data_IF_476900805631
#
_entry.id   IF_476900805631
#
_cell.length_a   1.000
_cell.length_b   1.000
_cell.length_c   1.000
_cell.angle_alpha   90.00
_cell.angle_beta   90.00
_cell.angle_gamma   90.00
#
_symmetry.space_group_name_H-M   'P 1'
#
loop_
_entity.id
_entity.type
_entity.pdbx_description
1 polymer ?
#
# COMPACT_ATOMS: atom_id res chain seq x y z
N UNK A 1 12.22 -17.05 -10.70
CA UNK A 1 11.47 -17.13 -9.06
C UNK A 1 10.46 -18.73 -10.09
N UNK A 2 11.59 -19.20 -10.23
CA UNK A 2 11.24 -20.61 -10.71
C UNK A 2 10.08 -21.87 -10.16
N UNK A 3 9.45 -21.65 -9.23
CA UNK A 3 8.26 -22.27 -8.32
C UNK A 3 7.52 -21.74 -7.71
N UNK A 4 6.89 -20.44 -8.26
CA UNK A 4 6.00 -19.74 -7.56
C UNK A 4 4.55 -20.46 -7.74
N UNK A 5 3.36 -20.99 -7.17
CA UNK A 5 2.54 -21.39 -8.16
C UNK A 5 1.53 -20.76 -8.43
N UNK A 6 0.66 -20.78 -9.39
CA UNK A 6 -0.03 -19.63 -10.36
C UNK A 6 -0.96 -19.25 -9.40
N UNK A 7 -2.08 -19.38 -8.59
CA UNK A 7 -2.92 -19.04 -6.83
C UNK A 7 -2.12 -18.03 -6.69
N UNK A 8 -0.82 -18.08 -6.20
CA UNK A 8 -0.38 -16.69 -5.90
C UNK A 8 0.12 -15.45 -6.36
N UNK A 9 0.24 -15.73 -7.99
CA UNK A 9 -0.02 -14.75 -9.06
C UNK A 9 -1.68 -14.06 -9.34
N UNK A 10 -2.25 -15.12 -9.11
CA UNK A 10 -3.67 -14.86 -9.43
C UNK A 10 -4.02 -13.65 -8.36
N UNK A 11 -3.46 -14.15 -6.89
CA UNK A 11 -4.50 -13.35 -5.77
C UNK A 11 -3.27 -12.24 -5.85
N UNK A 12 -2.19 -12.13 -6.22
CA UNK A 12 -1.49 -10.63 -6.10
C UNK A 12 -2.40 -9.94 -7.02
N UNK A 13 -2.50 -10.61 -8.65
CA UNK A 13 -3.19 -9.97 -9.70
C UNK A 13 -4.79 -9.38 -9.02
N UNK A 14 -5.55 -10.02 -8.37
CA UNK A 14 -6.67 -9.47 -7.80
C UNK A 14 -7.05 -8.60 -6.89
N UNK A 15 -5.80 -8.76 -6.02
CA UNK A 15 -5.50 -7.54 -4.84
C UNK A 15 -5.13 -6.48 -5.54
N UNK A 16 -4.26 -6.19 -6.61
CA UNK A 16 -3.72 -4.88 -7.05
C UNK A 16 -5.06 -4.22 -7.79
N UNK A 17 -5.90 -5.48 -8.20
CA UNK A 17 -6.79 -4.56 -9.36
C UNK A 17 -8.04 -4.54 -8.65
N UNK A 18 -8.12 -4.92 -7.19
CA UNK A 18 -9.29 -4.53 -5.97
C UNK A 18 -9.14 -3.33 -5.24
N UNK A 19 -7.45 -3.39 -4.91
CA UNK A 19 -7.13 -1.87 -4.49
C UNK A 19 -6.86 -0.47 -5.34
N UNK A 20 -7.27 -0.50 -6.80
CA UNK A 20 -7.29 0.31 -7.48
C UNK A 20 -8.31 0.55 -8.21
N UNK A 21 -9.23 -0.47 -8.00
CA UNK A 21 -10.81 -0.14 -8.35
C UNK A 21 -11.44 0.12 -6.62
N UNK A 22 -11.26 -0.07 -5.81
CA UNK A 22 -11.21 0.48 -4.80
C UNK A 22 -11.51 2.20 -4.60
N UNK A 23 -9.88 2.36 -4.77
CA UNK A 23 -9.69 3.49 -4.27
C UNK A 23 -9.98 4.58 -5.85
N UNK A 24 -10.29 4.24 -6.91
CA UNK A 24 -11.25 4.82 -7.97
C UNK A 24 -12.84 5.61 -7.65
N UNK A 25 -13.08 4.42 -7.33
CA UNK A 25 -13.96 5.07 -6.55
C UNK A 25 -14.15 5.56 -5.27
N UNK A 26 -13.20 5.71 -4.51
CA UNK A 26 -12.71 6.85 -3.15
C UNK A 26 -12.49 8.32 -4.25
N UNK A 27 -12.77 8.05 -5.10
CA UNK A 27 -11.86 9.49 -5.75
C UNK A 27 -13.22 10.34 -6.67
N UNK A 28 -13.42 11.59 -7.06
CA UNK A 28 -14.27 12.32 -7.61
C UNK A 28 -14.60 11.61 -9.53
N UNK A 29 -15.06 11.28 -9.82
CA UNK A 29 -15.40 10.23 -11.58
C UNK A 29 -13.96 11.94 -12.73
N UNK A 30 -13.29 10.97 -12.73
CA UNK A 30 -12.44 11.70 -13.50
C UNK A 30 -11.41 10.28 -13.99
N UNK A 31 -11.41 10.49 -15.72
CA UNK A 31 -11.33 9.69 -16.32
C UNK A 31 -9.28 9.72 -15.91
N UNK A 32 -8.83 10.88 -15.62
CA UNK A 32 -7.42 11.26 -15.63
C UNK A 32 -6.70 10.54 -14.50
N UNK A 33 -7.22 9.82 -13.41
CA UNK A 33 -6.85 8.68 -13.04
C UNK A 33 -6.27 7.39 -13.46
N UNK A 34 -7.01 6.74 -14.17
CA UNK A 34 -7.49 6.03 -14.83
C UNK A 34 -6.10 5.95 -16.11
N UNK A 35 -6.50 6.87 -17.07
CA UNK A 35 -5.15 6.99 -17.68
C UNK A 35 -3.50 7.13 -16.67
N UNK A 36 -4.03 8.35 -15.92
CA UNK A 36 -2.16 7.89 -15.15
C UNK A 36 -2.02 6.60 -14.54
N UNK A 37 -2.95 5.87 -14.38
CA UNK A 37 -2.37 4.64 -13.39
C UNK A 37 -2.18 3.71 -14.50
N UNK A 38 -2.76 4.16 -15.56
CA UNK A 38 -2.98 2.60 -16.43
C UNK A 38 -1.02 2.82 -17.15
N UNK A 39 -0.88 3.89 -17.49
CA UNK A 39 0.68 4.36 -17.95
C UNK A 39 1.51 4.02 -16.80
N UNK A 40 1.62 4.23 -15.78
CA UNK A 40 2.14 3.58 -14.51
C UNK A 40 2.32 2.63 -14.34
N UNK A 41 1.16 1.83 -14.53
CA UNK A 41 1.30 0.51 -14.92
C UNK A 41 2.21 -0.36 -16.33
N UNK A 42 1.99 0.13 -17.27
CA UNK A 42 2.70 -0.45 -18.08
C UNK A 42 3.86 0.10 -18.02
N UNK A 43 4.02 0.97 -17.76
CA UNK A 43 5.70 1.79 -17.65
C UNK A 43 6.34 0.87 -17.15
N UNK A 44 5.83 0.35 -15.34
CA UNK A 44 6.34 -0.42 -14.62
C UNK A 44 6.12 -1.54 -14.68
N UNK A 45 5.85 -2.24 -15.65
CA UNK A 45 5.42 -3.87 -16.03
C UNK A 45 6.71 -3.80 -17.25
N UNK A 46 6.67 -3.11 -18.20
CA UNK A 46 7.65 -3.13 -19.10
C UNK A 46 9.27 -3.04 -18.66
N UNK A 47 9.51 -1.97 -17.40
CA UNK A 47 10.91 -2.10 -16.52
C UNK A 47 11.09 -3.01 -15.87
N UNK A 48 9.93 -3.90 -15.27
CA UNK A 48 9.70 -5.29 -14.49
C UNK A 48 10.37 -6.24 -15.19
N UNK A 49 10.30 -6.76 -16.13
CA UNK A 49 9.80 -7.37 -17.31
C UNK A 49 11.16 -7.48 -17.95
N UNK A 50 11.77 -6.32 -18.22
CA UNK A 50 13.19 -6.19 -18.72
C UNK A 50 14.59 -6.41 -17.09
N UNK A 51 13.79 -6.67 -15.94
CA UNK A 51 14.72 -7.01 -15.28
C UNK A 51 15.74 -6.11 -14.43
N UNK A 52 15.20 -4.78 -14.57
CA UNK A 52 15.43 -3.27 -14.38
C UNK A 52 16.06 -3.34 -12.87
N UNK A 53 15.46 -3.78 -12.19
CA UNK A 53 14.94 -3.59 -10.88
C UNK A 53 15.90 -5.04 -10.47
N UNK A 54 16.23 -5.81 -10.90
CA UNK A 54 17.11 -7.42 -10.38
C UNK A 54 18.15 -6.67 -10.41
N UNK A 55 19.16 -5.98 -10.96
CA UNK A 55 20.50 -5.10 -10.83
C UNK A 55 20.29 -4.14 -9.27
N UNK A 56 21.21 -5.00 -8.70
CA UNK A 56 21.08 -4.59 -6.87
C UNK A 56 22.13 -3.50 -6.64
N UNK A 57 22.91 -3.61 -7.52
CA UNK A 57 24.37 -3.06 -7.21
C UNK A 57 24.99 -2.04 -7.60
N UNK A 58 23.77 -0.98 -7.76
CA UNK A 58 24.14 0.19 -7.93
C UNK A 58 23.69 1.69 -6.84
N UNK A 59 24.24 2.84 -7.18
CA UNK A 59 23.95 3.90 -6.04
C UNK A 59 23.76 4.82 -7.04
N UNK A 60 22.57 5.31 -6.77
CA UNK A 60 21.47 4.75 -5.79
C UNK A 60 20.95 2.95 -6.07
N UNK A 61 20.40 2.81 -5.02
CA UNK A 61 19.61 1.06 -5.54
C UNK A 61 18.26 1.81 -6.26
N UNK A 62 17.93 1.03 -7.98
CA UNK A 62 16.83 1.45 -8.13
C UNK A 62 15.65 0.85 -8.05
N UNK A 63 15.78 -0.14 -7.13
CA UNK A 63 14.25 0.00 -6.78
C UNK A 63 13.78 1.10 -5.51
N UNK A 64 14.34 2.03 -5.10
CA UNK A 64 14.37 3.28 -4.82
C UNK A 64 13.15 4.15 -6.07
N UNK A 65 13.46 3.46 -6.94
CA UNK A 65 12.26 4.42 -7.91
C UNK A 65 11.19 3.28 -8.62
N UNK A 66 10.38 2.31 -7.40
CA UNK A 66 9.23 2.17 -6.96
C UNK A 66 8.47 2.76 -6.16
N UNK A 67 9.51 3.23 -5.09
CA UNK A 67 8.97 4.09 -4.19
C UNK A 67 8.65 5.74 -4.12
N UNK A 68 9.80 6.51 -4.75
CA UNK A 68 9.65 7.32 -4.71
C UNK A 68 9.21 8.48 -5.78
N UNK A 69 8.79 7.84 -6.59
CA UNK A 69 7.60 8.21 -7.93
C UNK A 69 6.33 8.96 -7.16
N UNK A 70 5.61 7.25 -6.58
CA UNK A 70 4.31 8.18 -5.88
C UNK A 70 4.44 8.26 -4.40
N UNK A 71 5.83 8.69 -3.71
CA UNK A 71 5.93 9.40 -2.60
C UNK A 71 6.07 10.78 -2.88
N UNK A 72 6.67 11.21 -3.84
CA UNK A 72 6.60 12.58 -4.50
C UNK A 72 5.23 13.17 -4.70
N UNK A 73 4.52 12.30 -5.18
CA UNK A 73 3.17 12.49 -6.16
C UNK A 73 2.19 12.87 -4.61
N UNK A 74 2.35 11.73 -3.32
CA UNK A 74 1.48 12.28 -2.59
C UNK A 74 2.06 13.42 -1.84
N UNK A 75 3.06 13.86 -1.59
CA UNK A 75 3.83 15.05 -0.97
C UNK A 75 3.49 16.51 -1.87
N UNK A 76 3.38 16.54 -3.54
CA UNK A 76 3.11 17.19 -3.98
C UNK A 76 1.03 17.47 -3.61
N UNK A 77 0.56 16.20 -3.61
CA UNK A 77 -1.27 16.40 -3.14
C UNK A 77 -1.30 17.38 -1.72
N UNK A 78 -0.34 16.41 -0.99
CA UNK A 78 -0.73 17.54 0.49
C UNK A 78 0.20 18.61 0.26
N UNK A 79 1.14 19.18 -0.66
CA UNK A 79 1.71 20.52 -0.64
C UNK A 79 0.83 21.89 -1.06
N UNK A 80 0.18 21.49 -2.27
CA UNK A 80 -0.34 21.99 -3.07
C UNK A 80 -1.68 22.17 -2.80
N UNK A 81 -2.49 23.39 -3.25
CA UNK A 81 -3.70 23.81 -2.87
C UNK A 81 -4.66 22.86 -3.02
N UNK A 82 -4.70 22.76 -4.70
CA UNK A 82 -5.42 21.95 -5.99
C UNK A 82 -5.49 20.68 -5.21
N UNK A 83 -4.47 19.99 -4.52
CA UNK A 83 -4.28 18.86 -4.18
C UNK A 83 -4.87 18.29 -2.72
N UNK A 84 -4.79 19.17 -1.65
CA UNK A 84 -5.60 19.23 -0.83
C UNK A 84 -7.10 19.61 -0.51
N UNK A 85 -7.24 20.03 -1.79
CA UNK A 85 -8.79 20.09 -2.03
C UNK A 85 -9.25 18.97 -2.69
N UNK A 86 -8.58 18.19 -3.44
CA UNK A 86 -8.56 16.93 -4.42
C UNK A 86 -8.99 15.79 -3.00
N UNK A 87 -7.63 15.68 -2.40
CA UNK A 87 -7.66 15.36 -0.52
C UNK A 87 -8.97 14.99 -0.15
N UNK A 88 -9.79 16.51 0.08
CA UNK A 88 -10.64 17.15 0.81
C UNK A 88 -12.31 16.34 0.25
N UNK A 89 -12.01 15.96 -0.90
CA UNK A 89 -12.91 15.37 -1.80
C UNK A 89 -13.10 13.65 -1.73
N UNK A 90 -11.88 13.06 -1.06
CA UNK A 90 -12.24 11.36 -1.54
C UNK A 90 -13.14 11.43 -0.02
N UNK A 91 -13.86 9.89 -0.71
CA UNK A 91 -15.06 9.02 -0.13
C UNK A 91 -14.13 9.30 1.23
N UNK A 92 -14.29 8.92 2.50
CA UNK A 92 -13.44 8.45 3.59
C UNK A 92 -13.99 7.26 4.14
N UNK A 93 -15.04 6.63 3.63
CA UNK A 93 -15.86 5.86 4.01
C UNK A 93 -14.99 4.32 3.37
N UNK A 94 -14.46 4.43 1.62
CA UNK A 94 -14.22 3.84 1.12
C UNK A 94 -12.68 4.04 1.13
N UNK A 95 -11.74 5.29 1.28
CA UNK A 95 -10.81 5.07 1.93
C UNK A 95 -10.81 4.45 3.17
N UNK A 96 -11.77 4.35 3.93
CA UNK A 96 -11.36 2.93 5.28
C UNK A 96 -11.38 1.24 4.94
N UNK A 97 -12.13 1.15 3.54
CA UNK A 97 -12.51 -0.20 3.55
C UNK A 97 -11.36 -0.17 2.55
N UNK A 98 -10.92 0.32 1.91
CA UNK A 98 -9.35 -0.22 1.29
C UNK A 98 -8.90 -0.63 1.77
N UNK A 99 -8.09 -0.63 3.36
CA UNK A 99 -7.43 -1.37 4.26
C UNK A 99 -7.36 -3.20 4.07
N UNK A 100 -8.91 -3.29 3.88
CA UNK A 100 -9.21 -5.01 3.32
C UNK A 100 -8.23 -5.36 2.28
N UNK A 101 -7.67 -4.95 1.29
CA UNK A 101 -6.59 -5.61 0.72
C UNK A 101 -5.57 -5.88 1.66
N UNK A 102 -5.40 -5.58 2.29
CA UNK A 102 -3.72 -6.06 3.04
C UNK A 102 -4.19 -7.36 3.79
N UNK A 103 -5.24 -8.29 3.79
CA UNK A 103 -5.70 -9.48 3.89
C UNK A 103 -4.73 -10.54 2.84
N UNK A 104 -5.03 -10.27 1.98
CA UNK A 104 -4.83 -11.01 0.60
C UNK A 104 -3.40 -10.53 0.66
N UNK A 105 -2.82 -9.03 0.51
CA UNK A 105 -1.45 -8.75 0.46
C UNK A 105 -0.74 -9.71 1.65
N UNK A 106 -1.11 -10.00 2.56
CA UNK A 106 -0.21 -10.63 4.31
C UNK A 106 -0.26 -12.35 3.59
N UNK A 107 -1.44 -12.96 2.95
CA UNK A 107 -1.60 -14.26 2.42
C UNK A 107 -0.31 -14.29 1.53
N UNK A 108 -0.37 -13.43 0.40
CA UNK A 108 0.60 -13.80 -0.52
C UNK A 108 2.01 -13.53 0.00
N UNK A 109 2.26 -12.56 0.71
CA UNK A 109 3.45 -12.59 1.34
C UNK A 109 4.06 -13.74 1.86
N UNK A 110 3.49 -14.55 3.05
CA UNK A 110 3.35 -15.88 3.54
C UNK A 110 3.65 -16.74 2.33
N UNK A 111 2.68 -16.88 1.33
CA UNK A 111 3.04 -17.89 -0.08
C UNK A 111 4.75 -17.48 -0.40
N UNK A 112 5.05 -16.52 -0.77
CA UNK A 112 5.87 -16.15 -1.02
C UNK A 112 7.21 -16.46 0.00
N UNK A 113 7.12 -16.69 1.40
CA UNK A 113 8.04 -16.88 2.11
C UNK A 113 8.58 -18.52 1.94
N UNK A 114 6.93 -19.51 2.22
CA UNK A 114 7.21 -20.52 1.67
C UNK A 114 8.27 -20.85 0.69
N UNK A 115 8.12 -19.92 -0.43
CA UNK A 115 8.78 -19.82 -1.77
C UNK A 115 9.90 -19.74 -1.60
N UNK A 116 10.53 -19.55 -0.69
CA UNK A 116 11.77 -18.60 -0.36
C UNK A 116 12.13 -17.56 -0.89
N UNK A 117 11.13 -16.58 -1.74
CA UNK A 117 11.12 -15.37 -2.07
C UNK A 117 11.31 -13.77 -1.23
N UNK A 118 10.31 -14.51 -0.05
CA UNK A 118 10.49 -13.41 1.11
C UNK A 118 11.02 -13.68 2.08
N UNK A 119 11.59 -13.11 3.18
CA UNK A 119 11.84 -13.60 4.91
C UNK A 119 10.59 -13.36 5.49
N UNK A 120 10.77 -14.69 6.73
CA UNK A 120 9.69 -14.74 7.72
C UNK A 120 9.43 -13.19 7.91
N UNK A 121 10.44 -12.54 8.17
CA UNK A 121 9.87 -11.24 9.28
C UNK A 121 8.94 -10.03 8.37
N UNK A 122 8.95 -10.20 7.12
CA UNK A 122 8.41 -9.47 6.25
C UNK A 122 6.99 -10.19 6.20
N UNK A 123 6.41 -11.09 6.95
CA UNK A 123 5.05 -11.70 7.00
C UNK A 123 4.70 -11.95 8.08
N UNK A 124 3.12 -12.08 8.15
CA UNK A 124 2.58 -12.38 9.91
C UNK A 124 3.36 -13.01 10.48
N UNK A 125 4.25 -14.32 10.54
CA UNK A 125 4.60 -14.97 11.40
C UNK A 125 5.76 -14.14 12.05
N UNK A 126 6.39 -13.41 11.51
CA UNK A 126 7.59 -12.90 11.74
C UNK A 126 6.70 -11.29 12.59
N UNK A 127 7.35 -10.04 11.82
CA UNK A 127 6.79 -8.91 12.60
C UNK A 127 5.90 -8.29 12.07
N UNK A 128 5.53 -8.77 11.11
CA UNK A 128 4.60 -8.00 9.90
C UNK A 128 2.84 -7.89 10.64
N UNK A 129 2.51 -7.18 11.27
CA UNK A 129 1.34 -7.11 11.71
C UNK A 129 0.16 -6.34 11.01
N UNK A 130 0.80 -6.04 9.97
CA UNK A 130 -0.39 -5.20 9.41
C UNK A 130 -1.69 -6.17 8.75
N UNK A 131 -1.40 -7.35 8.69
CA UNK A 131 -3.03 -8.23 8.75
C UNK A 131 -3.97 -7.45 9.52
N UNK A 132 -3.95 -7.53 10.96
CA UNK A 132 -4.24 -6.62 11.83
C UNK A 132 -5.84 -5.44 11.22
N UNK A 133 -4.73 -4.55 10.91
CA UNK A 133 -5.51 -3.49 9.64
C UNK A 133 -6.23 -3.61 8.74
N UNK A 134 -5.72 -4.69 8.09
CA UNK A 134 -6.32 -5.00 7.51
C UNK A 134 -8.34 -6.16 8.07
N UNK A 135 -8.31 -6.95 8.52
CA UNK A 135 -8.94 -7.61 9.38
C UNK A 135 -10.03 -6.23 10.12
N UNK A 136 -9.57 -5.44 10.79
CA UNK A 136 -10.14 -4.28 11.58
C UNK A 136 -10.60 -3.23 10.66
N UNK A 137 -10.67 -3.34 9.40
CA UNK A 137 -11.04 -2.00 8.39
C UNK A 137 -12.72 -2.31 8.28
N UNK A 138 -13.28 -3.37 8.12
CA UNK A 138 -14.56 -3.27 7.93
C UNK A 138 -15.40 -3.06 9.31
N UNK A 139 -14.78 -3.74 10.56
CA UNK A 139 -15.31 -3.09 11.73
C UNK A 139 -15.44 -1.05 12.03
N UNK A 140 -14.18 -1.09 11.58
CA UNK A 140 -14.03 0.50 11.68
C UNK A 140 -15.02 0.81 10.48
N UNK A 141 -15.19 0.45 9.33
CA UNK A 141 -16.15 1.09 8.86
C UNK A 141 -17.97 0.98 8.87
N UNK A 142 -18.09 -0.10 9.65
CA UNK A 142 -19.54 -0.58 9.90
C UNK A 142 -19.43 0.41 11.25
N UNK A 143 -18.87 0.48 12.32
CA UNK A 143 -18.93 1.22 13.52
C UNK A 143 -18.65 2.62 13.04
N UNK A 144 -17.96 2.53 12.42
CA UNK A 144 -17.70 4.61 11.98
C UNK A 144 -18.49 5.07 11.43
N UNK A 145 -19.16 4.60 10.45
CA UNK A 145 -19.70 4.85 9.12
C UNK A 145 -21.46 4.64 9.15
N UNK A 146 -21.73 3.39 9.19
CA UNK A 146 -22.78 2.80 9.39
C UNK A 146 -23.85 2.57 10.45
N UNK A 147 -23.02 2.57 11.34
CA UNK A 147 -23.45 2.47 12.93
C UNK A 147 -23.64 3.93 13.81
N UNK A 148 -22.21 4.69 13.36
CA UNK A 148 -21.93 6.08 13.88
C UNK A 148 -21.89 6.18 15.10
N UNK A 149 -21.07 4.67 15.97
CA UNK A 149 -20.87 4.58 17.33
C UNK A 149 -19.43 4.61 17.62
N UNK A 150 -18.60 5.21 16.81
CA UNK A 150 -17.07 5.35 17.44
C UNK A 150 -17.07 6.69 16.24
N UNK A 151 -16.36 7.41 17.32
CA UNK A 151 -16.34 9.09 16.82
C UNK A 151 -15.04 9.30 16.42
N UNK A 152 -14.97 10.70 15.67
CA UNK A 152 -13.09 11.02 14.68
C UNK A 152 -12.08 10.70 15.38
N UNK A 153 -12.06 10.96 17.00
CA UNK A 153 -10.75 10.55 17.79
C UNK A 153 -10.44 9.62 17.05
N UNK A 154 -11.52 8.14 17.51
CA UNK A 154 -10.96 6.79 17.35
C UNK A 154 -10.86 6.35 15.69
N UNK A 155 -11.06 6.94 14.90
CA UNK A 155 -10.84 6.64 13.64
C UNK A 155 -9.56 7.36 13.08
N UNK A 156 -8.99 8.37 13.76
CA UNK A 156 -7.64 9.13 13.97
C UNK A 156 -6.99 8.33 14.57
N UNK A 157 -6.78 7.68 15.94
CA UNK A 157 -6.10 6.65 16.74
C UNK A 157 -5.68 5.45 15.38
N UNK A 158 -6.79 5.09 14.94
CA UNK A 158 -6.94 3.68 14.15
C UNK A 158 -6.12 3.91 13.17
N UNK A 159 -6.44 5.37 12.18
CA UNK A 159 -5.57 5.19 10.75
C UNK A 159 -4.19 5.52 11.16
N UNK A 160 -3.50 6.16 12.52
CA UNK A 160 -2.20 6.63 12.97
C UNK A 160 -1.37 4.95 13.60
N UNK A 161 -2.14 4.40 14.27
CA UNK A 161 -1.94 2.93 14.55
C UNK A 161 -1.42 2.07 13.53
N UNK A 162 -2.30 2.05 12.11
CA UNK A 162 -2.30 1.48 11.01
C UNK A 162 -1.23 1.90 10.23
N UNK A 163 -0.74 3.33 10.25
CA UNK A 163 -0.04 3.86 9.59
C UNK A 163 1.62 3.64 10.40
N UNK A 164 1.34 3.12 11.52
CA UNK A 164 2.52 2.57 11.87
C UNK A 164 2.94 1.14 11.72
N UNK A 165 2.02 0.61 11.65
CA UNK A 165 2.06 -0.97 11.27
C UNK A 165 2.88 -1.18 9.45
N UNK A 166 2.02 -0.19 9.03
CA UNK A 166 2.66 0.12 7.53
C UNK A 166 3.92 0.55 7.42
N UNK A 167 3.86 1.47 7.96
CA UNK A 167 5.69 2.11 8.19
C UNK A 167 6.46 0.99 8.82
N UNK A 168 6.47 0.35 9.57
CA UNK A 168 6.88 -0.74 10.29
C UNK A 168 7.55 -1.74 9.32
N UNK A 169 6.57 -2.06 8.29
CA UNK A 169 6.77 -3.09 7.04
C UNK A 169 7.12 -3.08 5.98
N UNK A 170 7.30 -1.82 5.97
CA UNK A 170 8.02 -0.80 4.63
C UNK A 170 9.16 -0.53 4.83
N UNK A 171 9.71 -0.38 5.97
CA UNK A 171 11.12 -0.25 6.72
C UNK A 171 11.82 -1.49 6.48
N UNK A 172 10.87 -2.50 7.31
CA UNK A 172 11.91 -3.87 7.34
C UNK A 172 11.46 -4.54 5.95
N UNK A 173 10.63 -4.41 5.01
CA UNK A 173 10.57 -4.99 3.87
C UNK A 173 11.85 -4.02 2.76
N UNK A 174 12.25 -2.96 3.00
CA UNK A 174 13.47 -1.92 2.53
C UNK A 174 14.63 -2.59 2.49
N UNK A 175 14.60 -3.16 4.11
CA UNK A 175 16.09 -3.82 4.73
C UNK A 175 16.45 -4.71 4.82
N UNK A 176 15.56 -5.59 3.85
CA UNK A 176 15.33 -7.11 3.38
C UNK A 176 15.89 -7.25 1.89
N UNK A 177 15.28 -5.95 1.23
CA UNK A 177 15.31 -6.16 -0.19
C UNK A 177 17.13 -6.03 -0.26
N UNK A 178 17.74 -7.23 -1.46
CA UNK A 178 18.98 -7.62 -1.73
C UNK A 178 19.69 -6.36 -2.17
N UNK A 179 20.07 -4.97 -1.47
CA UNK A 179 20.57 -4.09 -1.90
C UNK A 179 21.44 -3.72 -1.42
N UNK A 180 21.81 -2.60 -1.61
CA UNK A 180 23.55 -2.06 -0.53
C UNK A 180 23.25 -1.88 0.73
N UNK A 181 22.04 -1.88 1.19
CA UNK A 181 21.58 -1.07 2.62
C UNK A 181 20.55 -2.74 3.40
N UNK A 182 20.48 -3.86 2.69
CA UNK A 182 20.30 -4.71 2.99
C UNK A 182 20.92 -4.89 4.41
N UNK A 183 20.11 -5.33 5.70
CA UNK A 183 20.52 -5.25 7.19
C UNK A 183 19.14 -6.75 7.59
N UNK A 184 18.78 -7.05 6.85
CA UNK A 184 17.81 -8.28 7.76
C UNK A 184 17.32 -9.25 6.55
N UNK A 185 17.04 -10.35 6.69
CA UNK A 185 16.88 -11.69 5.75
C UNK A 185 17.71 -12.02 4.95
N UNK A 186 19.22 -12.09 5.42
CA UNK A 186 20.35 -12.29 5.04
C UNK A 186 20.17 -13.55 4.12
N UNK A 187 19.63 -14.38 4.96
CA UNK A 187 19.69 -15.87 4.55
C UNK A 187 18.29 -16.22 3.44
N UNK A 188 16.96 -15.39 3.65
CA UNK A 188 16.35 -15.26 2.31
C UNK A 188 15.88 -13.97 2.30
N UNK A 189 16.47 -13.42 0.98
CA UNK A 189 16.14 -12.01 1.15
C UNK A 189 15.10 -11.82 0.03
N UNK A 190 14.22 -10.42 0.52
CA UNK A 190 13.25 -10.19 0.26
C UNK A 190 13.22 -9.52 -1.74
N UNK A 191 13.45 -11.17 -2.18
CA UNK A 191 13.70 -10.80 -4.05
C UNK A 191 12.51 -10.84 -4.62
N UNK A 192 11.27 -10.79 -4.07
CA UNK A 192 10.30 -11.00 -5.05
C UNK A 192 9.80 -9.60 -5.33
N UNK A 193 9.83 -8.42 -4.48
CA UNK A 193 9.85 -7.19 -4.43
C UNK A 193 10.37 -6.67 -5.56
N UNK A 194 11.03 -6.71 -6.02
CA UNK A 194 12.26 -6.37 -7.52
C UNK A 194 11.49 -7.06 -8.41
N UNK A 195 10.79 -7.96 -8.54
CA UNK A 195 9.79 -8.79 -9.57
C UNK A 195 8.81 -8.77 -9.59
N UNK A 196 8.45 -8.48 -11.47
CA UNK A 196 6.87 -9.26 -11.93
C UNK A 196 6.16 -9.88 -11.49
N UNK A 197 5.07 -9.87 -11.09
CA UNK A 197 4.17 -8.75 -10.58
C UNK A 197 4.42 -8.14 -9.26
N UNK A 198 5.18 -8.76 -8.52
CA UNK A 198 4.98 -8.06 -6.75
C UNK A 198 5.75 -7.08 -6.93
N UNK A 199 6.59 -6.72 -8.04
CA UNK A 199 6.84 -5.00 -7.48
C UNK A 199 5.73 -3.71 -7.47
N UNK A 200 4.67 -4.59 -8.23
CA UNK A 200 3.72 -3.20 -7.75
C UNK A 200 3.42 -3.61 -6.23
N UNK A 201 3.54 -3.90 -5.31
CA UNK A 201 3.33 -3.79 -3.82
C UNK A 201 4.22 -2.53 -3.32
N UNK A 202 5.42 -2.55 -3.47
CA UNK A 202 5.90 -1.23 -3.41
C UNK A 202 5.52 0.18 -4.67
N UNK A 203 5.42 -0.26 -5.87
CA UNK A 203 5.16 1.05 -6.44
C UNK A 203 3.92 1.39 -6.76
N UNK A 204 3.19 0.46 -6.33
CA UNK A 204 1.20 0.92 -6.74
C UNK A 204 0.72 0.64 -5.03
N UNK A 205 0.53 -0.78 -4.23
CA UNK A 205 -0.11 -0.88 -3.37
C UNK A 205 0.04 -0.09 -2.30
N UNK A 206 1.22 -0.52 -2.19
CA UNK A 206 1.91 0.78 -0.48
C UNK A 206 1.24 2.19 -0.37
N UNK A 207 1.77 2.51 -1.77
CA UNK A 207 1.56 3.43 -1.80
C UNK A 207 0.25 4.02 -2.11
N UNK A 208 -0.31 3.95 -2.80
CA UNK A 208 -1.81 3.88 -2.40
C UNK A 208 -2.38 3.86 -0.71
N UNK A 209 -2.41 2.86 -0.04
CA UNK A 209 -2.39 2.86 1.51
C UNK A 209 -1.66 3.47 2.22
N UNK A 210 -1.24 3.91 2.15
CA UNK A 210 0.28 5.26 2.79
C UNK A 210 -0.95 6.22 2.37
N UNK A 211 -1.64 6.86 1.00
CA UNK A 211 -1.90 8.14 1.07
C UNK A 211 -3.64 8.09 1.43
N UNK A 212 -4.31 6.99 1.75
CA UNK A 212 -5.65 6.79 2.38
C UNK A 212 -5.57 7.00 3.81
N UNK A 213 -4.45 6.62 4.22
CA UNK A 213 -4.38 6.82 5.68
C UNK A 213 -3.69 8.40 6.01
N UNK A 214 -2.94 8.76 5.48
CA UNK A 214 -2.60 10.40 5.18
C UNK A 214 -3.76 11.43 4.66
N UNK A 215 -5.00 10.89 3.87
CA UNK A 215 -6.27 12.08 3.80
C UNK A 215 -6.91 11.38 4.28
N UNK A 216 -7.37 9.82 4.98
CA UNK A 216 -8.17 9.75 6.42
C UNK A 216 -7.91 10.85 6.99
N UNK A 217 -6.46 10.74 7.63
CA UNK A 217 -6.23 12.41 8.65
C UNK A 217 -6.44 12.94 8.45
N UNK A 218 -6.13 13.80 7.09
CA UNK A 218 -6.52 14.97 6.97
C UNK A 218 -7.87 15.38 7.10
N UNK A 219 -8.23 14.30 6.28
CA UNK A 219 -9.92 15.01 6.25
C UNK A 219 -10.60 15.42 7.47
N UNK A 220 -10.09 14.16 9.03
CA UNK A 220 -10.90 13.49 9.86
C UNK A 220 -10.16 14.95 10.46
N UNK A 221 -8.86 15.09 10.89
CA UNK A 221 -8.82 17.07 11.47
C UNK A 221 -9.42 18.28 10.84
N UNK A 222 -9.10 18.46 9.48
CA UNK A 222 -8.67 19.71 9.67
C UNK A 222 -10.69 19.96 9.01
N UNK A 223 -11.27 18.62 8.28
CA UNK A 223 -12.89 18.82 7.60
C UNK A 223 -14.05 19.13 8.54
N UNK A 224 -14.64 20.41 9.09
CA UNK A 224 -15.49 20.81 10.09
C UNK A 224 -16.98 19.82 9.82
N UNK A 225 -17.46 19.50 8.86
CA UNK A 225 -18.31 19.19 8.39
C UNK A 225 -18.42 17.48 8.76
N UNK A 226 -17.37 16.86 9.33
CA UNK A 226 -17.14 15.36 9.87
C UNK A 226 -17.13 15.40 11.41
N UNK A 227 -17.24 16.63 12.01
CA UNK A 227 -17.34 16.94 13.21
C UNK A 227 -18.67 17.08 14.04
N UNK A 228 -19.84 17.05 12.96
CA UNK A 228 -20.66 17.41 14.10
C UNK A 228 -22.22 15.96 13.43
N UNK A 229 -22.10 15.18 13.73
CA UNK A 229 -23.05 14.38 13.74
C UNK A 229 -22.36 13.06 15.04
N UNK A 230 -22.66 13.59 16.08
CA UNK A 230 -22.65 13.13 17.19
C UNK A 230 -23.85 13.93 18.51
#
# INVERSE_FOLDING_TARGET
>A
MANIPFYVYATFGITLFSTLYLFYRAIPKSNGFIVLISIWLLVQSIIGILGFYTITNTMPPRFQLLLLPPLVFTMVQFSTKKGKAFIDSLDLKILTIIHIVRIPVEIVLYWLFVSKAVPELVTFEGRNFDIISGISAPFIYYFGFVKQKIGKPILIAWNIICLGLLLNIVINGMLSAPTPFQQFGLEQPNIAVLHFPFMFLPACIVPIILFSHLSSIRQLVFNKSLINKS
#
